data_IF_021705429248
#
_entry.id   IF_021705429248
#
_cell.length_a   1.000
_cell.length_b   1.000
_cell.length_c   1.000
_cell.angle_alpha   90.00
_cell.angle_beta   90.00
_cell.angle_gamma   90.00
#
_symmetry.space_group_name_H-M   'P 1'
#
loop_
_entity.id
_entity.type
_entity.pdbx_description
1 polymer ?
#
# COMPACT_ATOMS: atom_id res chain seq x y z
N UNK A 1 36.28 -47.75 -28.03
CA UNK A 1 36.10 -47.15 -27.23
C UNK A 1 35.01 -47.77 -25.85
N UNK A 2 33.89 -48.20 -26.64
CA UNK A 2 32.84 -48.91 -25.66
C UNK A 2 33.36 -50.02 -25.08
N UNK A 3 34.50 -51.06 -25.59
CA UNK A 3 34.90 -52.35 -24.40
C UNK A 3 35.57 -52.15 -23.80
N UNK A 4 36.60 -50.86 -23.97
CA UNK A 4 37.70 -50.30 -22.63
C UNK A 4 36.94 -49.54 -21.58
N UNK A 5 35.79 -48.98 -22.10
CA UNK A 5 35.02 -48.19 -20.73
C UNK A 5 34.33 -48.88 -20.19
N UNK A 6 33.73 -50.03 -21.14
CA UNK A 6 33.01 -51.07 -20.08
C UNK A 6 33.97 -51.95 -18.75
N UNK A 7 34.72 -52.08 -19.41
CA UNK A 7 35.91 -53.12 -18.40
C UNK A 7 36.65 -52.08 -17.51
N UNK A 8 36.62 -50.59 -17.49
CA UNK A 8 36.86 -49.85 -16.55
C UNK A 8 35.74 -49.93 -15.66
N UNK A 9 34.87 -49.48 -15.95
CA UNK A 9 33.70 -49.52 -15.35
C UNK A 9 32.95 -50.65 -14.23
N UNK A 10 33.39 -51.83 -15.46
CA UNK A 10 33.44 -53.20 -14.48
C UNK A 10 34.18 -53.33 -12.88
N UNK A 11 35.36 -53.03 -13.62
CA UNK A 11 36.40 -52.95 -12.27
C UNK A 11 35.90 -51.61 -11.20
N UNK A 12 35.75 -50.64 -11.78
CA UNK A 12 35.70 -49.10 -10.77
C UNK A 12 34.04 -49.00 -11.29
N UNK A 13 32.80 -49.14 -10.52
CA UNK A 13 31.87 -48.45 -10.67
C UNK A 13 31.59 -47.18 -10.34
N UNK A 14 30.31 -46.39 -10.82
CA UNK A 14 30.59 -44.69 -10.25
C UNK A 14 31.86 -44.06 -10.27
N UNK A 15 32.52 -43.85 -11.68
CA UNK A 15 33.53 -42.49 -12.38
C UNK A 15 33.01 -41.92 -13.33
N UNK A 16 33.42 -40.56 -12.73
CA UNK A 16 33.19 -39.38 -13.59
C UNK A 16 33.88 -39.75 -15.14
N UNK A 17 32.74 -39.14 -15.90
CA UNK A 17 33.49 -39.33 -17.49
C UNK A 17 35.16 -38.61 -17.55
N UNK A 18 35.47 -37.62 -16.69
CA UNK A 18 37.04 -37.00 -16.23
C UNK A 18 37.97 -38.06 -15.95
N UNK A 19 37.63 -39.21 -14.81
CA UNK A 19 38.32 -40.35 -14.84
C UNK A 19 38.48 -41.41 -15.90
N UNK A 20 37.49 -41.41 -16.32
CA UNK A 20 37.67 -42.30 -17.45
C UNK A 20 38.61 -42.14 -18.49
N UNK A 21 38.24 -40.73 -18.44
CA UNK A 21 39.50 -39.76 -19.84
C UNK A 21 40.56 -39.76 -19.24
N UNK A 22 41.03 -39.43 -17.97
CA UNK A 22 42.35 -39.80 -17.41
C UNK A 22 43.05 -41.37 -17.64
N UNK A 23 42.24 -42.18 -17.36
CA UNK A 23 42.37 -43.71 -17.60
C UNK A 23 42.78 -44.24 -18.99
N UNK A 24 42.35 -43.49 -20.10
CA UNK A 24 42.15 -43.69 -21.22
C UNK A 24 42.98 -43.11 -22.04
N UNK A 25 43.56 -42.01 -21.88
CA UNK A 25 44.30 -40.74 -22.39
C UNK A 25 43.78 -39.93 -23.48
N UNK A 26 42.55 -40.37 -23.65
CA UNK A 26 41.34 -39.60 -24.21
C UNK A 26 40.83 -38.03 -23.88
N UNK A 27 40.58 -37.35 -24.32
CA UNK A 27 39.48 -35.95 -23.93
C UNK A 27 38.50 -36.26 -23.30
N UNK A 28 38.12 -35.57 -21.96
CA UNK A 28 36.92 -35.60 -21.31
C UNK A 28 35.84 -35.67 -22.63
N UNK A 29 36.01 -34.34 -23.32
CA UNK A 29 34.42 -34.30 -24.30
C UNK A 29 34.53 -35.05 -25.14
N UNK A 30 35.38 -35.85 -25.61
CA UNK A 30 35.13 -37.62 -26.46
C UNK A 30 34.80 -38.43 -25.88
N UNK A 31 35.12 -38.73 -24.24
CA UNK A 31 34.46 -39.66 -23.93
C UNK A 31 32.83 -39.75 -22.90
N UNK A 32 32.80 -38.18 -22.80
CA UNK A 32 31.22 -37.38 -22.71
C UNK A 32 30.21 -38.15 -23.45
N UNK A 33 30.61 -37.36 -24.69
CA UNK A 33 30.15 -37.55 -25.94
C UNK A 33 29.94 -39.09 -26.67
N UNK A 34 30.64 -39.92 -26.47
CA UNK A 34 30.40 -40.87 -26.36
C UNK A 34 29.49 -42.10 -25.32
N UNK A 35 29.43 -41.25 -24.24
CA UNK A 35 28.41 -41.92 -22.78
C UNK A 35 27.13 -41.86 -23.34
N UNK A 36 27.03 -40.31 -23.64
CA UNK A 36 25.78 -39.62 -23.86
C UNK A 36 25.25 -40.44 -25.21
N UNK A 37 25.95 -40.89 -26.20
CA UNK A 37 25.57 -41.53 -27.70
C UNK A 37 24.82 -42.83 -26.94
N UNK A 38 25.05 -43.68 -26.27
CA UNK A 38 25.63 -44.73 -25.90
C UNK A 38 24.55 -45.15 -24.49
N UNK A 39 23.78 -44.38 -23.87
CA UNK A 39 22.68 -43.81 -23.18
C UNK A 39 22.19 -45.75 -22.55
N UNK A 40 21.85 -46.52 -23.73
CA UNK A 40 21.10 -48.14 -23.56
C UNK A 40 22.48 -49.15 -22.73
N UNK A 41 23.19 -48.50 -22.62
CA UNK A 41 24.43 -49.55 -21.66
C UNK A 41 25.02 -48.44 -21.03
N UNK A 42 25.22 -47.56 -20.55
CA UNK A 42 26.05 -46.50 -19.59
C UNK A 42 24.83 -45.39 -18.58
N UNK A 43 24.51 -45.44 -17.61
CA UNK A 43 23.97 -44.62 -16.44
C UNK A 43 24.55 -43.83 -15.94
N UNK A 44 24.12 -42.68 -16.01
CA UNK A 44 24.53 -41.50 -15.32
C UNK A 44 23.85 -41.27 -14.06
N UNK A 45 24.48 -41.08 -12.74
CA UNK A 45 23.49 -41.30 -11.59
C UNK A 45 23.91 -39.54 -11.41
N UNK A 46 22.94 -39.05 -9.90
CA UNK A 46 22.75 -37.32 -9.60
C UNK A 46 24.14 -36.68 -9.18
N UNK A 47 25.35 -37.60 -9.06
CA UNK A 47 26.79 -36.52 -8.74
C UNK A 47 27.60 -36.80 -10.30
N UNK A 48 26.62 -37.00 -11.50
CA UNK A 48 27.57 -37.05 -12.36
C UNK A 48 28.35 -38.36 -12.90
N UNK A 49 28.19 -39.30 -11.88
CA UNK A 49 29.13 -40.50 -12.03
C UNK A 49 28.57 -41.56 -13.01
N UNK A 50 28.99 -42.33 -13.44
CA UNK A 50 28.64 -43.35 -14.81
C UNK A 50 28.96 -44.92 -14.34
N UNK A 51 27.74 -45.21 -14.57
CA UNK A 51 27.96 -46.84 -14.64
C UNK A 51 27.26 -47.56 -15.90
N UNK A 52 27.48 -49.20 -15.55
CA UNK A 52 26.93 -49.71 -16.55
C UNK A 52 25.50 -49.87 -16.00
N UNK A 53 24.66 -49.96 -17.40
CA UNK A 53 23.08 -49.99 -17.17
C UNK A 53 22.76 -50.99 -17.47
N UNK A 54 22.42 -51.89 -16.13
CA UNK A 54 21.87 -53.16 -16.01
C UNK A 54 21.29 -53.45 -17.01
N UNK A 55 21.43 -54.14 -18.18
CA UNK A 55 20.81 -55.17 -19.07
C UNK A 55 19.79 -56.43 -18.63
N UNK A 56 18.79 -56.72 -18.19
CA UNK A 56 17.88 -58.02 -17.23
C UNK A 56 17.96 -58.73 -17.88
N UNK A 57 19.45 -59.31 -18.87
CA UNK A 57 19.22 -60.66 -19.19
C UNK A 57 20.87 -60.89 -19.27
N UNK A 58 21.26 -61.34 -17.75
CA UNK A 58 21.59 -63.03 -17.83
C UNK A 58 21.43 -63.56 -16.38
N UNK A 59 20.97 -64.98 -16.68
CA UNK A 59 20.56 -65.78 -15.68
C UNK A 59 21.34 -66.28 -14.20
N UNK A 60 20.55 -66.18 -13.03
CA UNK A 60 20.28 -66.91 -11.82
C UNK A 60 21.76 -67.26 -11.28
N UNK A 61 22.29 -66.80 -10.31
CA UNK A 61 22.49 -67.83 -9.21
C UNK A 61 22.76 -66.61 -8.09
N UNK A 62 21.95 -67.31 -7.14
CA UNK A 62 21.80 -67.43 -5.47
C UNK A 62 21.42 -65.73 -4.99
N UNK A 63 20.38 -66.13 -4.08
CA UNK A 63 19.93 -65.49 -3.22
C UNK A 63 20.99 -65.29 -2.01
N UNK A 64 20.92 -64.35 -1.64
CA UNK A 64 20.92 -63.92 -0.06
C UNK A 64 19.34 -63.06 -0.24
N UNK A 65 18.71 -63.87 0.89
CA UNK A 65 17.38 -62.87 1.54
C UNK A 65 18.08 -61.60 2.34
N UNK A 66 17.51 -60.62 1.28
CA UNK A 66 17.32 -59.33 1.57
C UNK A 66 15.88 -58.73 1.98
N UNK A 67 15.65 -58.27 3.14
CA UNK A 67 14.24 -58.28 3.46
C UNK A 67 14.18 -56.97 2.68
N UNK A 68 13.08 -57.05 1.11
CA UNK A 68 12.58 -56.01 0.61
C UNK A 68 11.78 -55.61 1.02
N UNK A 69 11.04 -55.70 2.06
CA UNK A 69 9.99 -54.88 2.85
C UNK A 69 10.74 -53.46 3.29
N UNK A 70 11.61 -53.70 4.25
CA UNK A 70 12.51 -52.68 4.79
C UNK A 70 13.34 -51.66 4.32
N UNK A 71 13.96 -52.15 3.22
CA UNK A 71 14.61 -51.18 2.07
C UNK A 71 13.07 -50.47 1.30
N UNK A 72 12.09 -50.73 0.79
CA UNK A 72 10.90 -50.01 0.27
C UNK A 72 10.73 -49.12 1.38
N UNK A 73 10.38 -49.67 2.97
CA UNK A 73 9.61 -48.79 3.82
C UNK A 73 10.71 -47.54 4.00
N UNK A 74 12.34 -47.79 3.70
CA UNK A 74 13.25 -46.71 3.80
C UNK A 74 13.13 -45.79 3.15
N UNK A 75 13.37 -46.18 1.58
CA UNK A 75 13.04 -45.37 0.20
C UNK A 75 11.47 -44.61 0.45
N UNK A 76 10.59 -44.89 0.88
CA UNK A 76 9.28 -44.37 0.86
C UNK A 76 8.84 -43.51 2.29
N UNK A 77 10.10 -43.59 3.28
CA UNK A 77 9.59 -42.79 4.16
C UNK A 77 11.17 -41.65 3.91
N UNK A 78 12.13 -41.78 2.98
CA UNK A 78 13.03 -41.06 2.56
C UNK A 78 12.30 -40.24 1.95
N UNK A 79 11.57 -40.50 1.01
CA UNK A 79 10.66 -39.98 -0.38
C UNK A 79 9.81 -38.87 0.52
N UNK A 80 8.69 -39.52 1.75
CA UNK A 80 7.96 -38.28 2.21
C UNK A 80 8.86 -37.47 3.13
N UNK A 81 9.96 -37.54 3.67
CA UNK A 81 10.78 -36.68 4.21
C UNK A 81 11.08 -35.77 3.25
N UNK A 82 11.65 -35.52 1.88
CA UNK A 82 12.12 -34.79 1.13
C UNK A 82 10.67 -34.21 0.32
N UNK A 83 9.40 -35.09 0.70
CA UNK A 83 8.13 -34.04 0.31
C UNK A 83 7.71 -33.54 1.30
N UNK A 84 7.88 -33.33 2.37
CA UNK A 84 7.80 -32.58 3.48
C UNK A 84 9.37 -31.81 3.59
N UNK A 85 9.99 -32.05 3.46
CA UNK A 85 11.02 -30.59 3.29
C UNK A 85 10.57 -29.83 2.20
N UNK A 86 10.37 -30.50 1.10
CA UNK A 86 9.98 -29.42 -0.37
C UNK A 86 8.49 -28.33 -0.04
N UNK A 87 7.58 -29.45 0.96
CA UNK A 87 6.43 -28.77 1.16
C UNK A 87 6.58 -27.52 2.41
N UNK A 88 8.02 -28.24 3.49
CA UNK A 88 8.17 -26.80 4.17
C UNK A 88 9.06 -25.94 3.41
N UNK A 89 10.03 -25.56 2.18
CA UNK A 89 10.92 -25.13 1.89
C UNK A 89 9.74 -24.03 1.00
N UNK A 90 8.64 -25.00 0.29
CA UNK A 90 7.47 -24.28 -0.28
C UNK A 90 7.02 -23.04 0.49
N UNK A 91 6.93 -23.65 1.34
CA UNK A 91 6.20 -22.98 2.77
C UNK A 91 6.63 -21.61 3.50
N UNK A 92 8.06 -21.65 3.66
CA UNK A 92 9.14 -20.74 4.13
C UNK A 92 9.08 -19.50 2.66
N UNK A 93 9.07 -20.32 1.00
CA UNK A 93 9.45 -19.30 0.10
C UNK A 93 7.61 -18.88 -0.15
N UNK A 94 6.67 -19.25 0.53
CA UNK A 94 5.36 -18.68 0.43
C UNK A 94 5.01 -17.96 1.53
N UNK A 95 5.64 -17.72 2.14
CA UNK A 95 5.37 -16.66 3.19
C UNK A 95 5.15 -15.40 3.24
N UNK A 96 4.67 -14.85 1.78
CA UNK A 96 4.63 -13.59 1.23
C UNK A 96 3.18 -12.92 2.48
N UNK A 97 3.52 -12.08 2.94
CA UNK A 97 2.43 -11.28 3.51
C UNK A 97 1.18 -10.91 3.01
N UNK A 98 -0.07 -11.64 2.72
CA UNK A 98 -1.32 -11.73 1.85
C UNK A 98 -2.07 -10.59 2.18
N UNK A 99 -1.91 -9.62 2.85
CA UNK A 99 -1.99 -8.67 3.27
C UNK A 99 -1.39 -7.43 3.50
N UNK A 100 -1.43 -6.19 2.66
CA UNK A 100 -0.80 -5.12 3.09
C UNK A 100 -1.58 -3.80 3.47
N UNK A 101 -1.73 -3.44 4.61
CA UNK A 101 -2.79 -2.25 4.55
C UNK A 101 -1.73 -0.87 4.06
N UNK A 102 -2.20 -0.44 2.79
CA UNK A 102 -1.68 0.57 1.99
C UNK A 102 -2.16 1.92 2.48
N UNK A 103 -1.47 3.03 3.30
CA UNK A 103 -1.66 4.07 3.18
C UNK A 103 -1.98 5.25 4.13
N UNK A 104 -3.74 4.59 4.11
CA UNK A 104 -4.67 5.63 4.73
C UNK A 104 -5.68 4.57 5.47
N UNK A 105 -5.58 5.63 6.40
CA UNK A 105 -6.66 5.00 7.89
C UNK A 105 -6.93 6.12 8.63
N UNK A 106 -8.83 5.90 8.74
CA UNK A 106 -9.07 6.91 9.00
C UNK A 106 -10.20 6.09 10.65
N UNK A 107 -9.66 7.17 12.13
CA UNK A 107 -10.16 6.35 13.27
C UNK A 107 -11.92 6.84 12.61
N UNK A 108 -12.43 5.92 13.98
CA UNK A 108 -14.01 5.94 14.26
C UNK A 108 -14.12 7.83 14.79
N UNK A 109 -13.65 8.33 15.75
CA UNK A 109 -13.56 9.32 16.30
C UNK A 109 -12.78 10.74 15.78
N UNK A 110 -12.39 10.38 14.21
CA UNK A 110 -12.06 11.48 13.66
C UNK A 110 -13.51 11.68 12.28
N UNK A 111 -13.83 10.37 11.79
CA UNK A 111 -15.16 10.24 11.14
C UNK A 111 -16.21 11.20 11.78
N UNK A 112 -16.45 10.63 13.33
CA UNK A 112 -17.50 11.61 13.93
C UNK A 112 -17.52 13.08 13.69
N UNK A 113 -16.25 13.50 14.06
CA UNK A 113 -16.41 14.91 13.71
C UNK A 113 -16.48 15.46 12.34
N UNK A 114 -16.87 14.40 11.03
CA UNK A 114 -16.82 15.27 10.13
C UNK A 114 -18.27 16.05 9.42
N UNK A 115 -18.35 16.88 8.97
CA UNK A 115 -19.24 17.53 8.36
C UNK A 115 -20.13 16.42 6.98
N UNK A 116 -21.24 16.56 7.39
CA UNK A 116 -22.21 15.87 6.14
C UNK A 116 -22.05 14.29 6.33
N UNK A 117 -21.43 13.65 7.60
CA UNK A 117 -21.49 12.55 7.82
C UNK A 117 -22.73 12.11 8.67
N UNK A 118 -23.40 11.03 8.38
CA UNK A 118 -24.68 10.64 9.20
C UNK A 118 -24.53 9.37 9.44
N UNK A 119 -24.32 8.65 10.84
CA UNK A 119 -24.35 7.49 11.64
C UNK A 119 -25.85 6.91 11.18
N UNK A 120 -25.68 6.24 11.00
CA UNK A 120 -27.34 5.30 10.49
C UNK A 120 -26.91 3.94 11.46
N UNK A 121 -28.34 3.94 12.17
CA UNK A 121 -28.28 3.09 13.20
C UNK A 121 -29.26 1.48 12.45
N UNK A 122 -28.84 1.73 11.05
CA UNK A 122 -29.44 -0.12 9.94
C UNK A 122 -28.94 -1.27 10.52
N UNK A 123 -29.08 -1.91 9.92
CA UNK A 123 -28.28 -3.31 10.02
C UNK A 123 -27.57 -3.53 9.09
N UNK A 124 -27.68 -3.06 8.18
CA UNK A 124 -26.84 -3.46 6.61
C UNK A 124 -25.71 -1.37 6.28
N UNK A 125 -26.31 -0.44 6.80
CA UNK A 125 -25.28 0.53 6.32
C UNK A 125 -25.16 1.36 8.13
N UNK A 126 -24.06 1.65 8.01
CA UNK A 126 -23.30 2.15 9.36
C UNK A 126 -23.17 3.84 9.49
N UNK A 127 -22.95 4.10 7.90
CA UNK A 127 -22.64 5.42 7.87
C UNK A 127 -22.83 6.13 6.13
N UNK A 128 -23.18 7.10 6.34
CA UNK A 128 -23.15 7.43 4.74
C UNK A 128 -22.77 9.25 5.04
N UNK A 129 -21.80 9.24 3.85
CA UNK A 129 -21.32 10.60 3.83
C UNK A 129 -22.11 11.49 2.38
N UNK A 130 -22.11 12.66 2.47
CA UNK A 130 -22.74 13.96 1.39
C UNK A 130 -21.33 14.67 0.87
N UNK A 131 -21.64 14.47 -0.20
CA UNK A 131 -20.43 15.40 -1.37
C UNK A 131 -20.78 17.10 -0.66
N UNK A 132 -19.95 17.07 0.02
CA UNK A 132 -19.59 18.42 0.09
C UNK A 132 -18.91 19.68 -0.69
N UNK A 133 -19.64 20.67 -0.28
CA UNK A 133 -18.96 21.74 -1.57
C UNK A 133 -18.56 22.89 -0.56
N UNK A 134 -17.27 23.69 -1.02
CA UNK A 134 -16.63 25.09 -0.29
C UNK A 134 -17.88 25.99 -0.78
N UNK A 135 -18.00 26.37 0.41
CA UNK A 135 -18.49 27.83 1.24
C UNK A 135 -18.39 28.93 0.25
N UNK A 136 -18.94 29.56 -0.20
CA UNK A 136 -18.17 30.99 -0.96
C UNK A 136 -17.55 31.89 0.22
N UNK A 137 -16.76 32.73 -0.29
CA UNK A 137 -15.79 33.29 0.59
C UNK A 137 -16.74 34.61 0.68
N UNK A 138 -17.23 35.16 2.06
CA UNK A 138 -17.78 36.35 1.94
C UNK A 138 -17.40 37.65 1.12
N UNK A 139 -18.13 38.36 0.49
CA UNK A 139 -17.77 39.60 -0.38
C UNK A 139 -18.18 40.56 0.40
N UNK A 140 -17.00 41.43 0.12
CA UNK A 140 -16.73 42.47 1.14
C UNK A 140 -17.25 43.40 0.39
N UNK A 141 -17.60 44.94 1.17
CA UNK A 141 -18.25 45.58 0.42
C UNK A 141 -17.70 46.65 -0.26
N UNK A 142 -18.23 47.27 -1.41
CA UNK A 142 -17.41 47.63 -2.53
C UNK A 142 -16.27 48.97 -2.29
N UNK A 143 -16.61 49.58 -1.22
CA UNK A 143 -15.92 50.83 -0.40
C UNK A 143 -14.67 49.93 -0.06
N UNK A 144 -14.94 48.65 1.36
CA UNK A 144 -14.19 47.86 2.01
C UNK A 144 -13.26 47.10 0.63
N UNK A 145 -13.33 46.74 -0.38
CA UNK A 145 -12.77 45.89 -1.35
C UNK A 145 -11.76 47.20 -2.07
N UNK A 146 -11.85 48.08 -1.99
CA UNK A 146 -10.83 48.78 -2.45
C UNK A 146 -9.54 49.71 -1.60
N UNK A 147 -10.20 49.00 -0.43
CA UNK A 147 -8.82 48.92 1.14
C UNK A 147 -8.12 47.94 1.60
N UNK A 148 -9.04 46.76 0.80
CA UNK A 148 -8.61 45.35 1.80
C UNK A 148 -7.61 44.71 0.91
N UNK A 149 -7.03 44.22 0.91
CA UNK A 149 -6.22 42.80 0.37
C UNK A 149 -6.89 41.54 1.17
N UNK A 150 -7.53 40.78 0.27
CA UNK A 150 -8.18 39.40 0.55
C UNK A 150 -7.61 38.10 -0.44
N UNK A 151 -6.75 37.38 0.44
CA UNK A 151 -6.52 35.61 -0.39
C UNK A 151 -7.33 34.92 0.45
N UNK A 152 -7.21 33.94 -0.40
CA UNK A 152 -8.44 32.68 0.18
C UNK A 152 -7.93 31.65 1.22
N UNK A 153 -6.23 31.98 1.67
CA UNK A 153 -5.86 31.22 2.58
C UNK A 153 -4.95 32.06 3.65
N UNK A 154 -4.88 33.35 3.55
CA UNK A 154 -4.58 34.35 4.76
C UNK A 154 -5.64 35.30 5.15
N UNK A 155 -5.03 35.57 6.50
CA UNK A 155 -6.06 36.80 7.41
C UNK A 155 -6.52 37.56 6.13
N UNK A 156 -7.53 38.36 5.93
CA UNK A 156 -7.40 39.71 5.43
C UNK A 156 -6.39 40.77 5.90
N UNK A 157 -6.04 41.79 4.90
CA UNK A 157 -5.23 42.87 5.51
C UNK A 157 -5.62 44.24 4.57
N UNK A 158 -5.32 45.36 5.55
CA UNK A 158 -5.50 46.91 4.91
C UNK A 158 -4.39 46.82 3.77
N UNK A 159 -4.94 47.51 2.67
CA UNK A 159 -3.67 47.78 2.06
C UNK A 159 -3.25 49.26 2.22
N UNK A 160 -2.33 49.91 2.83
CA UNK A 160 -1.37 50.58 3.60
C UNK A 160 -1.39 51.87 2.68
N UNK A 161 -0.95 51.46 1.19
CA UNK A 161 -0.70 52.64 0.52
C UNK A 161 -2.42 52.98 -0.20
N UNK A 162 -3.38 52.24 -0.01
CA UNK A 162 -4.79 52.53 -0.12
C UNK A 162 -5.11 53.48 1.47
N UNK A 163 -4.80 52.90 1.97
CA UNK A 163 -5.17 54.42 3.66
C UNK A 163 -4.48 55.33 3.50
N UNK A 164 -2.61 55.08 3.08
CA UNK A 164 -2.51 56.70 3.54
C UNK A 164 -2.72 57.76 1.89
N UNK A 165 -2.98 57.23 0.44
CA UNK A 165 -3.86 58.36 -0.28
C UNK A 165 -5.41 58.70 0.29
N UNK A 166 -6.01 57.98 1.60
CA UNK A 166 -7.19 58.88 2.25
C UNK A 166 -6.68 59.88 3.11
N UNK A 167 -5.62 59.40 3.87
CA UNK A 167 -4.75 60.70 5.00
C UNK A 167 -3.50 61.90 4.07
N UNK A 168 -3.89 61.49 2.77
CA UNK A 168 -2.84 62.31 1.78
C UNK A 168 -3.74 63.97 1.61
N UNK A 169 -2.34 64.77 2.20
CA UNK A 169 -2.82 65.92 1.39
C UNK A 169 -2.29 66.29 -0.05
N UNK A 170 -3.06 67.50 -0.06
CA UNK A 170 -2.43 68.00 -1.61
C UNK A 170 -1.15 69.00 -1.05
N UNK A 171 0.22 69.11 -1.40
CA UNK A 171 0.98 69.96 -0.64
C UNK A 171 0.28 71.74 -0.42
N UNK A 172 0.14 71.90 0.32
CA UNK A 172 -0.57 73.68 1.05
C UNK A 172 0.44 74.66 0.31
N UNK A 173 1.63 74.34 -0.64
CA UNK A 173 2.47 75.07 -0.53
C UNK A 173 1.71 76.12 -1.96
N UNK A 174 0.57 76.83 -1.91
CA UNK A 174 0.05 77.60 -2.78
C UNK A 174 -1.61 77.89 -2.01
N UNK A 175 -1.73 77.42 -1.15
CA UNK A 175 -3.24 77.82 -0.91
C UNK A 175 -3.32 78.21 0.52
N UNK A 176 -3.97 79.59 0.35
CA UNK A 176 -4.24 80.49 1.74
C UNK A 176 -5.58 80.04 2.29
N UNK A 177 -5.50 78.48 2.60
CA UNK A 177 -6.71 78.09 3.16
C UNK A 177 -6.49 78.28 4.42
N UNK A 178 -7.75 78.85 5.17
CA UNK A 178 -7.97 78.94 6.62
C UNK A 178 -8.20 77.51 7.25
N UNK A 179 -6.83 77.52 8.23
CA UNK A 179 -6.92 76.29 8.89
C UNK A 179 -7.96 75.66 9.42
N UNK A 180 -9.08 76.46 10.07
CA UNK A 180 -10.32 75.75 10.25
C UNK A 180 -11.13 74.49 9.32
N UNK A 181 -10.79 74.89 8.04
CA UNK A 181 -11.26 74.39 6.90
C UNK A 181 -10.11 72.60 7.00
N UNK A 182 -9.10 72.87 6.96
CA UNK A 182 -7.83 71.58 7.05
C UNK A 182 -8.59 70.93 8.20
N UNK A 183 -8.48 71.69 9.18
CA UNK A 183 -9.48 70.76 10.22
C UNK A 183 -10.66 70.00 10.49
N UNK A 184 -11.59 70.95 9.68
CA UNK A 184 -12.80 69.81 9.44
C UNK A 184 -12.72 69.00 8.52
N UNK A 185 -11.87 69.05 6.92
CA UNK A 185 -11.45 67.92 6.63
C UNK A 185 -10.20 66.84 7.15
N UNK A 186 -10.25 66.90 8.16
CA UNK A 186 -9.37 66.38 8.67
C UNK A 186 -10.18 64.88 9.71
N UNK A 187 -10.88 65.68 10.04
CA UNK A 187 -12.31 65.43 11.10
C UNK A 187 -13.43 64.37 10.65
N UNK A 188 -13.48 65.02 8.29
CA UNK A 188 -13.91 63.81 8.21
C UNK A 188 -13.38 62.92 8.15
N UNK A 189 -12.34 62.97 7.49
CA UNK A 189 -11.53 61.93 6.78
C UNK A 189 -11.37 60.68 7.84
N UNK A 190 -11.08 61.32 9.11
CA UNK A 190 -10.84 60.45 10.36
C UNK A 190 -12.25 59.87 10.44
N UNK A 191 -13.14 60.45 9.87
CA UNK A 191 -14.56 59.88 10.40
C UNK A 191 -15.23 58.15 9.29
N UNK A 192 -14.60 58.69 7.96
CA UNK A 192 -14.42 57.54 7.06
C UNK A 192 -13.13 56.76 7.33
N UNK A 193 -12.71 56.48 8.17
CA UNK A 193 -11.52 55.90 8.46
C UNK A 193 -11.99 55.16 9.47
N UNK A 194 -12.54 55.68 10.28
CA UNK A 194 -13.25 54.84 11.61
C UNK A 194 -14.65 54.32 11.23
N UNK A 195 -15.26 54.69 10.36
CA UNK A 195 -15.90 53.63 9.51
C UNK A 195 -15.57 52.34 9.10
N UNK A 196 -14.54 52.54 8.05
CA UNK A 196 -14.19 51.31 7.65
C UNK A 196 -13.28 50.85 8.17
N UNK A 197 -12.39 51.11 9.52
CA UNK A 197 -12.06 49.96 10.06
C UNK A 197 -12.82 49.50 11.04
N UNK A 198 -13.80 49.70 11.87
CA UNK A 198 -15.79 48.97 12.11
C UNK A 198 -16.38 47.83 10.91
N UNK A 199 -16.52 48.70 9.65
CA UNK A 199 -16.81 47.59 8.79
C UNK A 199 -15.87 46.09 8.47
N UNK A 200 -14.20 46.61 8.53
CA UNK A 200 -13.01 45.68 8.40
C UNK A 200 -13.43 44.38 9.60
N UNK A 201 -13.43 45.17 10.89
CA UNK A 201 -13.57 44.22 11.90
C UNK A 201 -14.69 43.22 12.02
N UNK A 202 -16.16 43.70 11.66
CA UNK A 202 -16.69 43.12 11.14
C UNK A 202 -17.15 41.82 9.92
N UNK A 203 -16.14 42.11 9.14
CA UNK A 203 -16.16 41.65 7.70
C UNK A 203 -14.99 40.42 8.25
N UNK A 204 -14.26 40.88 9.02
CA UNK A 204 -12.86 39.41 9.34
C UNK A 204 -13.51 38.50 10.46
N UNK A 205 -14.52 38.75 10.70
CA UNK A 205 -15.17 38.21 11.97
C UNK A 205 -16.00 36.97 11.34
N UNK A 206 -16.66 37.47 10.37
CA UNK A 206 -17.47 36.78 9.15
C UNK A 206 -16.25 36.06 8.37
N UNK A 207 -15.17 35.91 8.18
CA UNK A 207 -14.18 35.77 7.23
C UNK A 207 -13.93 34.66 8.35
N UNK A 208 -13.49 34.68 9.63
CA UNK A 208 -13.23 33.73 10.37
C UNK A 208 -13.87 32.93 10.49
N UNK A 209 -15.30 33.18 11.14
CA UNK A 209 -15.93 31.99 11.14
C UNK A 209 -16.20 31.21 9.40
N UNK A 210 -16.34 31.65 8.43
CA UNK A 210 -16.29 31.13 7.17
C UNK A 210 -14.84 30.31 6.84
N UNK A 211 -13.74 30.75 7.74
CA UNK A 211 -12.63 30.16 7.28
C UNK A 211 -12.47 28.76 8.46
N UNK A 212 -12.82 28.76 9.33
CA UNK A 212 -12.98 27.64 10.58
C UNK A 212 -14.06 26.47 10.08
N UNK A 213 -15.23 26.98 9.75
CA UNK A 213 -16.23 26.17 8.99
C UNK A 213 -16.03 25.75 7.85
N UNK A 214 -15.06 26.28 6.45
CA UNK A 214 -14.76 25.29 5.71
C UNK A 214 -13.52 24.55 5.42
N UNK A 215 -12.82 25.22 6.64
CA UNK A 215 -11.62 24.05 7.01
C UNK A 215 -12.06 22.87 7.54
N UNK A 216 -12.79 22.72 8.33
CA UNK A 216 -14.06 21.79 8.53
C UNK A 216 -14.62 20.55 7.23
N UNK A 217 -15.18 21.50 6.54
CA UNK A 217 -15.94 21.01 5.01
C UNK A 217 -14.57 20.45 4.48
N UNK A 218 -13.27 20.74 3.99
CA UNK A 218 -12.09 20.64 3.76
C UNK A 218 -11.66 19.09 4.10
N UNK A 219 -11.75 18.98 5.28
CA UNK A 219 -11.44 17.80 5.82
C UNK A 219 -12.32 16.74 5.52
N UNK A 220 -13.77 17.03 5.63
CA UNK A 220 -14.40 15.89 4.79
C UNK A 220 -14.81 16.28 3.56
N UNK A 221 -13.89 16.46 2.74
CA UNK A 221 -14.19 16.21 1.49
C UNK A 221 -13.05 15.62 0.64
N UNK A 222 -12.17 15.82 1.98
CA UNK A 222 -10.53 14.89 1.61
C UNK A 222 -11.32 13.15 1.86
N UNK A 223 -12.13 12.99 3.14
CA UNK A 223 -12.45 11.68 3.21
C UNK A 223 -13.20 10.99 2.27
N UNK A 224 -14.05 11.66 2.07
CA UNK A 224 -15.25 11.76 0.51
C UNK A 224 -14.36 11.08 -0.69
N UNK A 225 -13.17 11.99 -0.99
CA UNK A 225 -12.67 11.83 -2.51
C UNK A 225 -11.73 10.40 -2.00
N UNK A 226 -11.26 10.38 -1.00
CA UNK A 226 -10.90 8.77 -0.95
C UNK A 226 -11.27 7.62 -1.10
N UNK A 227 -12.98 7.45 0.01
CA UNK A 227 -13.74 6.91 -0.18
C UNK A 227 -14.34 6.70 -1.78
N UNK A 228 -14.50 7.39 -2.49
CA UNK A 228 -14.88 7.72 -3.95
C UNK A 228 -13.67 6.72 -4.77
N UNK A 229 -12.20 7.54 -4.57
CA UNK A 229 -11.50 6.62 -4.75
C UNK A 229 -10.88 5.38 -4.48
N UNK A 230 -11.39 4.69 -3.43
CA UNK A 230 -11.40 3.17 -3.17
C UNK A 230 -12.86 2.34 -3.50
N UNK A 231 -14.12 2.91 -3.81
CA UNK A 231 -15.50 2.87 -4.43
C UNK A 231 -14.35 2.16 -5.99
N UNK A 232 -14.10 3.65 -6.65
CA UNK A 232 -13.68 3.07 -8.26
C UNK A 232 -12.63 2.40 -8.46
N UNK A 233 -11.64 2.17 -7.39
CA UNK A 233 -10.58 1.23 -7.49
C UNK A 233 -11.19 -0.57 -7.57
N UNK A 234 -11.96 -0.52 -6.42
CA UNK A 234 -12.75 -2.21 -6.15
C UNK A 234 -13.62 -2.05 -7.15
N UNK A 235 -13.83 -1.37 -7.67
CA UNK A 235 -15.13 -1.78 -8.81
C UNK A 235 -14.62 -1.47 -10.41
N UNK A 236 -13.25 -1.49 -10.37
CA UNK A 236 -13.21 -1.28 -11.84
C UNK A 236 -11.81 -2.25 -12.11
N UNK A 237 -11.22 -3.12 -11.24
CA UNK A 237 -10.96 -4.39 -11.26
C UNK A 237 -9.75 -4.08 -11.88
N UNK A 238 -8.41 -4.36 -11.50
CA UNK A 238 -6.93 -4.19 -11.69
C UNK A 238 -6.30 -5.54 -11.76
N UNK A 239 -6.03 -6.10 -12.28
CA UNK A 239 -5.61 -7.81 -12.65
C UNK A 239 -4.39 -7.78 -11.26
N UNK A 240 -4.60 -8.67 -10.54
CA UNK A 240 -4.05 -9.13 -9.64
C UNK A 240 -4.14 -9.53 -7.76
N UNK A 241 -4.90 -8.45 -7.61
CA UNK A 241 -5.00 -8.70 -5.89
C UNK A 241 -6.40 -7.55 -5.89
N UNK A 242 -7.70 -8.37 -4.55
CA UNK A 242 -8.62 -7.69 -5.21
C UNK A 242 -8.61 -6.92 -3.56
N UNK A 243 -8.44 -5.69 -4.17
CA UNK A 243 -8.49 -4.99 -2.93
C UNK A 243 -9.84 -4.52 -2.04
N UNK A 244 -10.14 -4.81 -0.92
CA UNK A 244 -10.62 -4.68 0.39
C UNK A 244 -10.69 -3.95 1.03
N UNK A 245 -12.20 -2.97 1.77
CA UNK A 245 -11.90 -2.18 2.68
C UNK A 245 -12.83 -2.79 3.61
N UNK A 246 -11.85 -2.58 5.01
CA UNK A 246 -12.31 -3.41 6.34
C UNK A 246 -12.00 -2.42 7.14
N UNK A 247 -13.47 -2.32 8.62
CA UNK A 247 -14.03 -2.25 9.06
C UNK A 247 -12.77 -3.05 10.22
N UNK A 248 -11.70 -2.16 10.97
CA UNK A 248 -10.30 -3.33 11.58
C UNK A 248 -10.73 -2.95 13.24
N UNK A 249 -10.92 -3.50 14.27
CA UNK A 249 -11.03 -3.47 15.61
C UNK A 249 -9.36 -4.21 16.31
N UNK A 250 -8.91 -3.34 16.83
CA UNK A 250 -7.98 -3.41 17.70
C UNK A 250 -6.25 -3.91 16.96
N UNK A 251 -5.96 -2.42 16.43
CA UNK A 251 -4.53 -2.69 15.61
C UNK A 251 -3.30 -3.14 16.16
N UNK A 252 -2.54 -3.74 15.41
CA UNK A 252 -1.43 -4.46 16.11
C UNK A 252 -0.15 -3.79 15.13
N UNK A 253 0.75 -3.69 15.31
CA UNK A 253 2.15 -3.39 15.34
C UNK A 253 2.81 -4.30 15.18
N UNK A 254 3.47 -5.27 14.32
CA UNK A 254 4.52 -5.88 14.32
C UNK A 254 6.01 -5.56 13.36
N UNK A 255 6.90 -6.11 14.07
CA UNK A 255 8.02 -5.29 12.83
C UNK A 255 8.94 -6.78 12.53
N UNK A 256 8.75 -7.30 11.01
CA UNK A 256 9.51 -8.52 10.93
C UNK A 256 11.04 -8.42 11.42
N UNK A 257 11.55 -9.18 11.82
CA UNK A 257 12.80 -9.29 12.28
C UNK A 257 13.42 -9.52 11.34
N UNK A 258 13.37 -10.39 10.12
CA UNK A 258 14.26 -10.58 9.37
C UNK A 258 14.05 -9.32 8.04
N UNK A 259 13.14 -8.20 8.13
CA UNK A 259 13.15 -7.33 7.14
C UNK A 259 13.21 -5.87 7.88
N UNK A 260 12.95 -6.05 8.92
CA UNK A 260 12.55 -4.42 9.95
C UNK A 260 11.60 -3.94 9.05
N UNK A 261 10.83 -4.50 8.83
CA UNK A 261 9.49 -3.94 7.74
C UNK A 261 8.58 -3.86 8.89
N UNK A 262 7.87 -3.04 9.32
CA UNK A 262 7.07 -2.57 10.36
C UNK A 262 5.40 -2.62 9.48
N UNK A 263 4.69 -3.37 10.06
CA UNK A 263 3.37 -3.10 9.28
C UNK A 263 2.59 -3.36 10.82
N UNK A 264 0.95 -3.17 9.99
CA UNK A 264 0.48 -2.90 10.98
C UNK A 264 -1.02 -3.69 10.48
N UNK A 265 -1.73 -4.36 10.91
CA UNK A 265 -3.05 -4.95 10.56
C UNK A 265 -4.19 -4.90 11.95
N UNK A 266 -5.11 -4.82 11.73
CA UNK A 266 -6.33 -5.31 13.09
C UNK A 266 -6.84 -6.67 12.90
N UNK A 267 -6.44 -6.45 14.05
CA UNK A 267 -7.02 -8.38 14.71
C UNK A 267 -8.63 -8.64 14.24
N UNK A 268 -9.36 -7.67 14.36
CA UNK A 268 -10.69 -7.93 13.64
C UNK A 268 -11.20 -7.52 13.10
N UNK A 269 -11.56 -7.94 11.52
CA UNK A 269 -12.17 -7.24 10.51
C UNK A 269 -13.30 -7.25 10.17
N UNK A 270 -13.92 -6.27 9.42
CA UNK A 270 -15.27 -6.50 9.24
C UNK A 270 -15.17 -5.98 7.90
N UNK A 271 -15.35 -6.63 6.49
CA UNK A 271 -15.20 -6.13 5.11
C UNK A 271 -16.66 -5.33 4.63
N UNK A 272 -16.45 -4.45 3.93
CA UNK A 272 -16.91 -3.22 4.14
C UNK A 272 -17.62 -3.23 2.43
N UNK A 273 -18.81 -2.51 2.42
CA UNK A 273 -19.30 -2.53 1.30
C UNK A 273 -19.91 -1.18 1.08
N UNK A 274 -19.34 -0.54 -0.05
CA UNK A 274 -19.87 0.50 -0.47
C UNK A 274 -21.06 1.28 -1.86
N UNK A 275 -21.45 1.79 -1.52
CA UNK A 275 -22.72 2.05 -3.10
C UNK A 275 -23.13 3.78 -2.44
N UNK A 276 -22.81 3.79 -4.18
CA UNK A 276 -22.41 5.71 -4.67
C UNK A 276 -23.84 5.92 -5.53
N UNK A 277 -24.76 6.91 -4.77
CA UNK A 277 -25.79 7.08 -5.30
C UNK A 277 -26.04 8.43 -6.38
N UNK A 278 -27.14 8.30 -7.29
CA UNK A 278 -27.05 9.15 -8.32
C UNK A 278 -26.71 10.86 -7.53
N UNK A 279 -27.01 10.93 -7.20
CA UNK A 279 -26.63 12.44 -5.83
C UNK A 279 -25.55 12.66 -5.57
N UNK A 280 -24.27 11.64 -5.42
CA UNK A 280 -22.77 11.73 -5.10
C UNK A 280 -23.19 11.18 -3.60
N UNK A 281 -24.34 10.61 -2.93
CA UNK A 281 -24.00 10.17 -1.34
C UNK A 281 -23.49 9.27 -1.89
N UNK A 282 -22.21 8.98 -0.42
CA UNK A 282 -22.16 7.64 -0.62
C UNK A 282 -22.29 6.92 0.77
N UNK A 283 -22.89 5.74 0.72
CA UNK A 283 -23.35 4.70 1.96
C UNK A 283 -22.19 3.72 1.90
N UNK A 284 -21.55 3.41 3.13
CA UNK A 284 -20.94 2.65 3.87
C UNK A 284 -21.24 1.72 5.16
N UNK A 285 -21.42 0.29 4.55
CA UNK A 285 -21.88 -0.41 5.48
C UNK A 285 -21.44 -2.19 5.05
N UNK A 286 -21.57 -3.10 6.29
CA UNK A 286 -20.98 -4.32 6.27
C UNK A 286 -21.08 -5.30 5.26
N UNK A 287 -20.43 -5.61 4.29
CA UNK A 287 -20.63 -6.91 3.29
C UNK A 287 -21.24 -7.70 3.77
N UNK A 288 -20.65 -8.36 5.09
CA UNK A 288 -20.83 -9.65 5.88
C UNK A 288 -20.88 -8.74 6.76
N UNK A 289 -22.18 -9.39 8.30
CA UNK A 289 -21.89 -8.99 9.54
C UNK A 289 -20.82 -10.24 10.01
N UNK A 290 -20.22 -11.35 9.69
CA UNK A 290 -19.11 -11.99 10.38
C UNK A 290 -18.02 -11.21 10.64
N UNK A 291 -18.03 -11.02 11.53
CA UNK A 291 -16.16 -10.79 11.82
C UNK A 291 -15.03 -11.73 11.55
N UNK A 292 -14.32 -11.20 10.66
CA UNK A 292 -13.45 -12.36 11.27
C UNK A 292 -12.05 -11.94 11.63
N UNK A 293 -11.76 -13.02 12.60
CA UNK A 293 -10.59 -12.70 13.12
C UNK A 293 -9.29 -13.04 12.41
N UNK A 294 -8.84 -12.02 12.16
CA UNK A 294 -7.38 -12.44 11.35
C UNK A 294 -6.38 -12.43 12.41
N UNK A 295 -6.23 -13.48 12.77
CA UNK A 295 -4.80 -14.35 13.87
C UNK A 295 -4.02 -14.95 12.63
N UNK A 296 -4.31 -14.90 11.50
CA UNK A 296 -3.42 -16.12 10.36
C UNK A 296 -2.61 -15.33 10.24
N UNK A 297 -2.30 -13.89 10.07
CA UNK A 297 -1.24 -13.71 9.33
C UNK A 297 0.14 -14.26 9.55
N UNK A 298 0.26 -15.04 10.45
CA UNK A 298 1.45 -15.66 10.85
C UNK A 298 1.69 -16.91 11.22
N UNK A 299 1.61 -17.75 10.23
CA UNK A 299 1.79 -19.43 11.33
C UNK A 299 3.14 -19.03 11.33
N UNK A 300 3.94 -18.69 12.58
CA UNK A 300 5.08 -19.08 13.17
C UNK A 300 4.65 -20.03 13.70
N UNK A 301 5.72 -21.66 13.03
CA UNK A 301 5.92 -22.69 13.81
C UNK A 301 7.04 -22.59 14.89
N UNK A 302 6.46 -22.55 16.08
CA UNK A 302 7.70 -22.58 17.20
C UNK A 302 8.37 -23.45 17.07
N UNK A 303 9.75 -23.58 17.24
CA UNK A 303 10.89 -24.06 17.68
C UNK A 303 10.70 -25.83 17.75
#
# INVERSE_FOLDING_TARGET
MKDLITAILVKQPKLTAREIAKTLGIEKKEVNAFLYQNQDIFSQDEAFCWSLAINPSVKKLERPMMNSELELNDIVKNKLIQLLDYVSHQAEDTQKIQYEINGNRFYSYDLKKLRGLKILNDSDWWFQIERLQLQSMPIPSKQLSLHIHVETEKVPTFNYASLNKLVSFKRVDHLRLAYFLVANDLITKIGIIQKLFKEFENYRNNWELWKQDNDEIKKSIIVYDKLFSWNTAINLGGTGDGEEIVAGFGLVDWVLPTTQKSYSYPLITIPLEMEIEKNGLIRVGAKDTRANIEMDAILLEDD
#
